data_IF_394453471010
#
_entry.id   IF_394453471010
#
_cell.length_a   1.000
_cell.length_b   1.000
_cell.length_c   1.000
_cell.angle_alpha   90.00
_cell.angle_beta   90.00
_cell.angle_gamma   90.00
#
_symmetry.space_group_name_H-M   'P 1'
#
loop_
_entity.id
_entity.type
_entity.pdbx_description
1 polymer ?
#
# COMPACT_ATOMS: atom_id res chain seq x y z
N UNK A 1 -6.74 2.24 -33.63
CA UNK A 1 -7.18 1.20 -33.63
C UNK A 1 -6.54 1.17 -32.28
N UNK A 2 -6.71 0.92 -31.13
CA UNK A 2 -5.79 0.52 -30.06
C UNK A 2 -5.09 -1.04 -29.77
N UNK A 3 -4.61 -1.65 -31.10
CA UNK A 3 -4.69 -3.04 -31.62
C UNK A 3 -3.14 -2.71 -32.40
N UNK A 4 -2.27 -3.52 -32.11
CA UNK A 4 -1.43 -3.15 -33.33
C UNK A 4 -1.27 -3.61 -34.70
N UNK A 5 -0.48 -3.38 -35.13
CA UNK A 5 -0.54 -3.86 -37.25
C UNK A 5 -0.36 -5.20 -36.91
N UNK A 6 -0.03 -6.00 -36.46
CA UNK A 6 0.54 -7.70 -36.05
C UNK A 6 -0.66 -8.34 -35.10
N UNK A 7 -1.52 -7.25 -34.35
CA UNK A 7 -2.45 -8.22 -33.87
C UNK A 7 -1.91 -8.89 -31.85
N UNK A 8 -0.59 -8.57 -31.58
CA UNK A 8 -0.12 -9.04 -30.94
C UNK A 8 0.06 -8.19 -29.17
N UNK A 9 -0.51 -6.95 -29.62
CA UNK A 9 -0.58 -5.82 -28.39
C UNK A 9 -1.64 -5.19 -28.64
N UNK A 10 -2.27 -5.03 -27.31
CA UNK A 10 -3.73 -4.15 -27.13
C UNK A 10 -3.38 -2.88 -26.11
N UNK A 11 -3.64 -2.11 -26.21
CA UNK A 11 -3.86 -0.37 -25.43
C UNK A 11 -5.10 -0.61 -24.99
N UNK A 12 -5.55 -0.45 -23.79
CA UNK A 12 -6.92 0.06 -23.21
C UNK A 12 -6.43 1.30 -22.11
N UNK A 13 -7.39 2.45 -22.04
CA UNK A 13 -7.13 3.19 -20.89
C UNK A 13 -8.01 3.20 -20.32
N UNK A 14 -7.79 3.29 -19.05
CA UNK A 14 -8.71 3.97 -17.77
C UNK A 14 -8.72 5.25 -17.20
N UNK A 15 -9.86 5.97 -16.99
CA UNK A 15 -10.15 7.26 -16.59
C UNK A 15 -10.76 7.20 -15.92
N UNK A 16 -9.85 7.58 -14.48
CA UNK A 16 -11.15 8.21 -13.21
C UNK A 16 -11.46 9.44 -12.91
N UNK A 17 -12.27 9.40 -12.57
CA UNK A 17 -13.68 10.96 -12.41
C UNK A 17 -12.63 11.56 -10.97
N UNK A 18 -12.02 10.97 -10.35
CA UNK A 18 -11.20 11.78 -8.95
C UNK A 18 -9.55 11.67 -9.37
N UNK A 19 -9.31 12.54 -8.27
CA UNK A 19 -7.37 12.34 -8.48
C UNK A 19 -6.83 11.10 -8.24
N UNK A 20 -5.84 11.22 -8.55
CA UNK A 20 -4.92 9.71 -8.03
C UNK A 20 -4.67 9.67 -6.33
N UNK A 21 -4.57 10.54 -5.80
CA UNK A 21 -4.49 10.95 -4.30
C UNK A 21 -6.14 10.81 -4.07
N UNK A 22 -6.96 11.33 -4.76
CA UNK A 22 -8.13 10.82 -4.08
C UNK A 22 -9.07 9.37 -4.76
N UNK A 23 -7.98 8.60 -5.13
CA UNK A 23 -8.74 7.37 -5.79
C UNK A 23 -8.86 6.64 -4.73
N UNK A 24 -9.91 5.67 -4.25
CA UNK A 24 -10.25 4.79 -3.16
C UNK A 24 -9.60 3.80 -3.39
N UNK A 25 -9.05 2.91 -2.53
CA UNK A 25 -8.40 1.79 -2.65
C UNK A 25 -8.98 0.53 -3.20
N UNK A 26 -10.57 0.54 -3.55
CA UNK A 26 -11.06 -0.59 -3.28
C UNK A 26 -10.76 -0.70 -5.27
N UNK A 27 -10.94 0.92 -5.59
CA UNK A 27 -11.15 1.16 -7.32
C UNK A 27 -9.91 0.81 -7.78
N UNK A 28 -8.34 0.99 -7.22
CA UNK A 28 -6.76 0.72 -7.23
C UNK A 28 -7.06 -0.94 -7.39
N UNK A 29 -7.67 -1.62 -6.17
CA UNK A 29 -7.88 -3.12 -6.01
C UNK A 29 -8.65 -3.45 -6.90
N UNK A 30 -9.65 -2.99 -7.77
CA UNK A 30 -10.26 -3.83 -9.02
C UNK A 30 -9.58 -3.52 -10.27
N UNK A 31 -8.65 -2.42 -10.58
CA UNK A 31 -8.01 -2.76 -11.69
C UNK A 31 -6.60 -3.32 -11.78
N UNK A 32 -6.30 -3.68 -10.54
CA UNK A 32 -5.05 -4.73 -10.06
C UNK A 32 -5.99 -6.37 -10.19
N UNK A 33 -6.49 -6.79 -9.70
CA UNK A 33 -7.56 -7.61 -9.79
C UNK A 33 -7.90 -8.25 -11.07
N UNK A 34 -8.23 -6.74 -12.38
CA UNK A 34 -8.96 -7.26 -13.36
C UNK A 34 -7.40 -7.66 -14.23
N UNK A 35 -5.99 -6.58 -14.09
CA UNK A 35 -4.83 -6.92 -14.33
C UNK A 35 -4.28 -8.47 -14.56
N UNK A 36 -4.22 -8.75 -13.05
CA UNK A 36 -4.38 -9.93 -12.36
C UNK A 36 -5.11 -11.58 -12.99
N UNK A 37 -6.04 -11.51 -13.38
CA UNK A 37 -7.31 -11.84 -14.11
C UNK A 37 -6.65 -12.27 -15.35
N UNK A 38 -6.10 -11.47 -16.45
CA UNK A 38 -5.53 -11.56 -17.32
C UNK A 38 -4.00 -11.83 -17.66
N UNK A 39 -3.13 -11.96 -16.58
CA UNK A 39 -1.88 -12.81 -16.32
C UNK A 39 -2.24 -13.88 -16.04
N UNK A 40 -3.18 -14.44 -15.34
CA UNK A 40 -3.82 -15.52 -15.22
C UNK A 40 -3.84 -16.32 -16.21
N UNK A 41 -4.91 -15.86 -17.25
CA UNK A 41 -5.21 -16.11 -18.71
C UNK A 41 -4.28 -16.40 -19.51
N UNK A 42 -2.82 -15.69 -19.45
CA UNK A 42 -1.55 -16.23 -20.19
C UNK A 42 -1.28 -14.99 -21.20
N UNK A 43 -1.82 -13.39 -20.67
CA UNK A 43 -0.90 -12.93 -21.19
C UNK A 43 -0.39 -11.82 -20.44
N UNK A 44 0.69 -11.27 -21.32
CA UNK A 44 1.81 -10.37 -20.66
C UNK A 44 1.03 -8.71 -20.42
N UNK A 45 0.49 -8.46 -19.12
CA UNK A 45 0.05 -7.30 -18.92
C UNK A 45 1.01 -6.10 -18.09
N UNK A 46 1.29 -5.28 -18.65
CA UNK A 46 1.80 -3.53 -18.39
C UNK A 46 1.12 -2.96 -18.17
N UNK A 47 0.90 -2.50 -16.50
CA UNK A 47 0.17 -1.30 -16.21
C UNK A 47 1.11 0.25 -16.00
N UNK A 48 0.66 1.30 -16.31
CA UNK A 48 1.29 2.31 -15.92
C UNK A 48 0.62 3.09 -15.58
N UNK A 49 1.10 4.96 -15.27
CA UNK A 49 -0.16 6.02 -15.25
C UNK A 49 0.05 5.95 -13.91
N UNK A 50 -1.29 7.66 -13.14
CA UNK A 50 -1.03 8.13 -11.61
C UNK A 50 -2.03 6.52 -10.82
N UNK A 51 -2.74 6.23 -11.63
CA UNK A 51 -3.97 4.79 -10.79
C UNK A 51 -2.82 3.76 -10.78
N UNK A 52 -1.78 3.52 -11.17
CA UNK A 52 -0.89 2.49 -10.72
C UNK A 52 -0.19 2.84 -9.15
N UNK A 53 -0.70 2.35 -8.38
CA UNK A 53 0.38 2.77 -7.37
C UNK A 53 1.30 0.95 -7.64
N UNK A 54 2.93 2.01 -7.47
CA UNK A 54 3.93 0.57 -7.48
C UNK A 54 3.47 -0.13 -6.02
N UNK A 55 3.38 -1.16 -6.12
CA UNK A 55 2.94 -2.03 -4.55
C UNK A 55 3.54 -1.60 -3.45
N UNK A 56 3.23 -0.24 -2.97
CA UNK A 56 3.60 0.24 -1.60
C UNK A 56 2.19 -0.36 -1.11
N UNK A 57 2.25 -2.04 -0.84
CA UNK A 57 2.27 -2.98 0.31
C UNK A 57 2.61 -1.77 1.32
N UNK A 58 1.62 -1.00 1.97
CA UNK A 58 1.59 -0.43 3.78
C UNK A 58 1.60 -1.49 4.24
N UNK A 59 2.73 -2.63 4.44
CA UNK A 59 3.30 -3.98 4.74
C UNK A 59 3.22 -4.27 5.94
N UNK A 60 1.71 -4.65 6.43
CA UNK A 60 1.77 -4.45 8.20
C UNK A 60 2.73 -5.22 8.93
N UNK A 61 3.40 -6.24 8.30
CA UNK A 61 4.14 -7.32 8.51
C UNK A 61 5.83 -6.50 8.57
N UNK A 62 6.17 -5.41 8.12
CA UNK A 62 7.47 -4.78 7.72
C UNK A 62 7.50 -3.82 8.97
N UNK A 63 5.59 -3.10 9.42
CA UNK A 63 5.67 -2.62 10.54
C UNK A 63 5.54 -3.13 11.99
N UNK A 64 5.08 -4.22 11.99
CA UNK A 64 5.19 -5.15 12.80
C UNK A 64 6.31 -5.55 13.37
N UNK A 65 7.53 -6.04 12.38
CA UNK A 65 8.92 -6.16 12.19
C UNK A 65 9.52 -4.79 12.94
N UNK A 66 9.33 -3.76 12.51
CA UNK A 66 10.22 -2.26 13.37
C UNK A 66 9.47 -2.30 14.49
N UNK A 67 7.91 -2.19 14.90
CA UNK A 67 7.43 -2.09 16.47
C UNK A 67 8.34 -2.99 17.17
N UNK A 68 8.22 -4.46 16.63
CA UNK A 68 8.70 -5.40 17.85
C UNK A 68 10.48 -5.10 18.21
N UNK A 69 11.00 -4.86 17.20
CA UNK A 69 12.48 -4.40 17.31
C UNK A 69 12.54 -3.11 18.02
N UNK A 70 11.70 -1.93 18.28
CA UNK A 70 11.58 -0.65 18.84
C UNK A 70 11.30 -0.92 20.40
N UNK A 71 10.33 -1.90 20.24
CA UNK A 71 10.43 -2.91 22.07
C UNK A 71 11.10 -3.29 22.60
N UNK A 72 12.11 -4.10 21.49
CA UNK A 72 13.24 -4.94 22.16
C UNK A 72 14.18 -3.85 22.45
N UNK A 73 14.36 -2.49 21.77
CA UNK A 73 15.71 -2.14 21.88
C UNK A 73 15.25 -0.59 23.57
N UNK A 74 13.46 -0.40 23.32
CA UNK A 74 13.22 0.12 24.37
C UNK A 74 13.44 -1.02 25.95
N UNK A 75 13.36 -1.91 26.02
CA UNK A 75 13.45 -2.85 26.63
C UNK A 75 14.51 -2.82 27.29
N UNK A 76 15.89 -3.07 26.56
CA UNK A 76 17.16 -3.04 26.50
C UNK A 76 17.69 -1.69 27.20
N UNK A 77 17.48 -0.64 26.35
CA UNK A 77 17.70 0.67 27.29
C UNK A 77 16.93 1.02 28.53
N UNK A 78 15.42 1.06 28.85
CA UNK A 78 15.15 1.04 30.28
C UNK A 78 14.93 0.10 31.41
N UNK A 79 15.33 -1.57 30.64
CA UNK A 79 15.91 -2.51 31.62
C UNK A 79 14.51 -2.82 32.23
N UNK A 80 13.02 -2.39 32.02
CA UNK A 80 12.04 -2.59 32.21
C UNK A 80 11.15 -2.42 31.57
N UNK A 81 9.81 -3.50 31.80
CA UNK A 81 8.86 -3.36 30.34
C UNK A 81 7.80 -2.49 30.88
N UNK A 82 7.48 -1.85 32.03
CA UNK A 82 6.98 -0.69 32.47
C UNK A 82 7.04 0.68 31.62
N UNK A 83 8.73 0.84 32.33
CA UNK A 83 9.51 2.01 31.42
C UNK A 83 9.40 2.22 29.86
N UNK A 84 9.43 1.14 29.00
CA UNK A 84 9.33 0.84 28.17
C UNK A 84 8.12 0.85 26.93
N UNK A 85 6.95 0.64 28.00
CA UNK A 85 5.70 0.27 27.19
C UNK A 85 5.41 1.66 27.28
N UNK A 86 5.55 3.30 28.32
CA UNK A 86 5.35 4.32 28.39
C UNK A 86 5.43 4.84 26.76
N UNK A 87 6.53 4.99 26.02
CA UNK A 87 6.94 5.88 24.52
C UNK A 87 5.97 4.83 23.90
N UNK A 88 6.02 3.59 24.28
CA UNK A 88 4.94 2.55 23.02
C UNK A 88 3.89 2.83 23.15
N UNK A 89 2.88 3.47 23.87
CA UNK A 89 2.11 3.82 24.04
C UNK A 89 1.63 4.93 24.17
N UNK A 90 2.48 6.16 24.06
CA UNK A 90 2.25 7.44 23.59
C UNK A 90 2.46 7.40 21.92
N UNK A 91 3.62 6.69 21.49
CA UNK A 91 3.53 7.03 19.61
C UNK A 91 2.03 6.08 19.29
N UNK A 92 1.83 4.99 19.61
CA UNK A 92 -0.26 4.81 19.30
C UNK A 92 -1.12 5.80 19.95
N UNK A 93 -0.72 6.12 20.60
CA UNK A 93 -2.02 7.90 20.76
C UNK A 93 -1.45 8.62 19.79
N UNK A 94 -0.43 8.98 18.96
CA UNK A 94 0.04 9.89 18.98
C UNK A 94 0.09 9.77 17.19
N UNK A 95 0.35 8.63 16.81
CA UNK A 95 -0.46 7.98 15.52
C UNK A 95 -2.09 7.95 15.11
N UNK A 96 -2.53 7.45 16.68
CA UNK A 96 -4.12 7.18 16.56
C UNK A 96 -4.54 9.12 16.41
N UNK A 97 -4.36 9.87 16.68
CA UNK A 97 -4.70 11.04 16.65
C UNK A 97 -4.05 12.10 15.07
N UNK A 98 -3.10 11.70 14.74
CA UNK A 98 -3.23 12.12 13.93
C UNK A 98 -3.95 11.54 12.28
N UNK A 99 -3.68 9.81 12.30
CA UNK A 99 -4.30 9.77 11.58
C UNK A 99 -5.95 10.06 11.11
N UNK A 100 -6.80 10.39 12.66
CA UNK A 100 -7.73 11.02 12.89
C UNK A 100 -8.09 12.72 12.66
N UNK A 101 -7.10 12.81 12.51
CA UNK A 101 -6.84 14.44 12.07
C UNK A 101 -6.64 15.36 10.70
N UNK A 102 -6.08 13.79 9.88
CA UNK A 102 -5.92 13.85 8.15
C UNK A 102 -6.66 13.47 7.40
N UNK A 103 -7.24 12.06 8.34
CA UNK A 103 -8.34 10.94 7.34
C UNK A 103 -9.79 11.33 7.69
#
# INVERSE_FOLDING_TARGET
>A
GAVSKDGTTAYASVTYEVNAMELTDEARDALTAATDDAREGGYTVETGGDAVVAEQEMGGTAELIGIGVAAVVLLLTFGSLVAAGMPLLSAVIGVGIGISAIG
#
